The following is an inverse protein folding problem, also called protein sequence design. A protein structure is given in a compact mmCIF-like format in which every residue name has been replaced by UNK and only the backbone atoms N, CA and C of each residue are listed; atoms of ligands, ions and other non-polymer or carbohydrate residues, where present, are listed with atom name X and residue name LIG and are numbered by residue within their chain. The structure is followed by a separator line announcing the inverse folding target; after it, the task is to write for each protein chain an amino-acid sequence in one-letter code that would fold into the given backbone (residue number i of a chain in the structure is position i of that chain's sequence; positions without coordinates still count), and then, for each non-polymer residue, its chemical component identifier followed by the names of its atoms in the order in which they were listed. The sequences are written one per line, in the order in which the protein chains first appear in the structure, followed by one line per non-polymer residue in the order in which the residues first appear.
data_IF_724624076089
#
_entry.id   IF_724624076089
#
_cell.length_a   1.000
_cell.length_b   1.000
_cell.length_c   1.000
_cell.angle_alpha   90.00
_cell.angle_beta   90.00
_cell.angle_gamma   90.00
#
_symmetry.space_group_name_H-M   'P 1'
#
loop_
_entity.id
_entity.type
_entity.pdbx_description
1 polymer ?
#
# COMPACT_ATOMS: atom_id res chain seq x y z
N UNK A 1 8.24 15.35 -11.01
CA UNK A 1 8.12 16.38 -10.51
C UNK A 1 7.08 16.06 -9.40
N UNK A 2 5.94 16.30 -9.24
CA UNK A 2 5.57 15.79 -8.15
C UNK A 2 5.67 14.67 -7.41
N UNK A 3 6.80 14.26 -6.47
CA UNK A 3 7.09 12.92 -5.80
C UNK A 3 5.98 12.89 -4.68
N UNK A 4 4.50 12.30 -4.83
CA UNK A 4 3.74 12.10 -3.56
C UNK A 4 4.06 10.78 -2.84
N UNK A 5 3.99 10.90 -1.57
CA UNK A 5 4.78 9.61 -0.64
C UNK A 5 3.41 9.78 0.18
N UNK A 6 2.66 8.06 0.61
CA UNK A 6 1.81 8.36 1.71
C UNK A 6 2.51 7.19 3.01
N UNK A 7 2.06 7.97 3.80
CA UNK A 7 2.02 7.55 5.31
C UNK A 7 1.15 6.18 5.07
N UNK A 8 1.65 5.18 6.09
CA UNK A 8 0.85 3.86 6.28
C UNK A 8 -0.59 4.50 6.70
N UNK A 9 -0.70 5.13 7.51
CA UNK A 9 -1.82 6.02 8.32
C UNK A 9 -3.02 6.40 7.01
N UNK A 10 -1.94 7.28 6.15
CA UNK A 10 -2.57 7.86 5.25
C UNK A 10 -3.14 6.75 4.57
N UNK A 11 -2.54 5.40 3.77
CA UNK A 11 -3.24 4.20 3.11
C UNK A 11 -4.21 3.98 4.13
N UNK A 12 -3.69 3.65 5.36
CA UNK A 12 -5.22 2.78 6.17
C UNK A 12 -6.53 3.78 5.96
N UNK A 13 -6.33 4.95 5.61
CA UNK A 13 -7.93 5.59 5.64
C UNK A 13 -8.07 5.81 4.55
N UNK A 14 -7.52 5.49 3.07
CA UNK A 14 -7.99 5.52 1.87
C UNK A 14 -8.30 3.97 2.01
N UNK A 15 -7.67 3.32 2.17
CA UNK A 15 -8.24 1.76 1.89
C UNK A 15 -8.97 0.43 3.06
N UNK A 16 -8.49 1.53 4.33
CA UNK A 16 -8.93 0.93 5.20
C UNK A 16 -8.09 -0.67 5.81
N UNK A 17 -7.04 -0.73 4.94
CA UNK A 17 -6.38 -1.99 5.58
C UNK A 17 -5.79 -1.70 6.53
N UNK A 18 -4.92 -2.41 7.64
CA UNK A 18 -5.17 -2.01 8.68
C UNK A 18 -3.34 -2.36 8.49
N UNK A 19 -2.87 -0.98 9.68
CA UNK A 19 -1.74 -0.45 9.43
C UNK A 19 -0.57 -1.49 9.85
N UNK A 20 -1.08 -3.00 10.66
CA UNK A 20 -0.25 -4.03 11.15
C UNK A 20 -0.03 -4.64 9.68
N UNK A 21 -0.99 -4.77 8.77
CA UNK A 21 -1.38 -5.93 7.60
C UNK A 21 -0.23 -5.02 6.66
N UNK A 22 -0.33 -4.08 6.69
CA UNK A 22 0.89 -2.80 5.58
C UNK A 22 2.37 -3.35 6.55
N UNK A 23 2.42 -3.34 7.38
CA UNK A 23 3.44 -3.64 8.02
C UNK A 23 4.17 -4.76 7.64
N UNK A 24 3.07 -5.99 7.34
CA UNK A 24 3.86 -7.07 7.06
C UNK A 24 3.69 -7.05 5.42
N UNK A 25 3.34 -6.69 4.96
CA UNK A 25 3.75 -6.64 3.40
C UNK A 25 4.54 -6.21 3.14
N UNK A 26 5.18 -5.17 3.82
CA UNK A 26 6.39 -4.28 3.41
C UNK A 26 7.77 -5.49 4.35
N UNK A 27 7.39 -6.07 4.80
CA UNK A 27 8.50 -6.82 5.53
C UNK A 27 8.70 -8.36 4.88
N UNK A 28 7.36 -8.55 3.32
CA UNK A 28 7.44 -9.84 3.15
C UNK A 28 8.15 -9.03 1.79
N UNK A 29 8.11 -7.77 1.19
CA UNK A 29 8.44 -7.45 0.29
C UNK A 29 7.67 -7.50 -0.91
N UNK A 30 6.28 -7.42 -0.35
CA UNK A 30 4.82 -7.30 -1.66
C UNK A 30 4.72 -5.59 -1.24
N UNK A 31 4.78 -4.89 -0.46
CA UNK A 31 5.02 -3.49 -0.56
C UNK A 31 6.24 -2.72 -0.32
N UNK A 32 6.22 -2.10 -1.41
CA UNK A 32 7.90 -1.12 -1.31
C UNK A 32 7.77 -0.26 -0.32
N UNK A 33 8.74 0.46 0.31
CA UNK A 33 8.81 1.65 0.99
C UNK A 33 9.92 1.98 1.74
N UNK A 34 9.69 3.44 1.84
CA UNK A 34 11.26 3.96 2.15
C UNK A 34 10.91 4.19 3.68
N UNK A 35 12.45 3.31 4.64
CA UNK A 35 12.31 3.87 5.57
C UNK A 35 12.69 5.29 6.44
N UNK A 36 11.87 5.67 6.95
CA UNK A 36 12.26 7.81 7.48
C UNK A 36 12.02 7.35 8.87
N UNK A 37 13.01 7.49 9.60
CA UNK A 37 12.90 7.36 10.95
C UNK A 37 12.42 6.35 11.43
N UNK A 38 11.24 6.28 12.08
CA UNK A 38 10.50 5.25 12.20
C UNK A 38 9.22 5.17 11.59
N UNK A 39 9.39 5.64 10.55
CA UNK A 39 7.69 5.46 10.02
C UNK A 39 8.54 5.49 8.61
N UNK A 40 7.30 4.73 7.91
CA UNK A 40 7.53 4.34 6.11
C UNK A 40 6.65 5.16 5.28
N UNK A 41 7.38 5.52 4.27
CA UNK A 41 6.66 5.83 2.96
C UNK A 41 6.61 5.27 1.73
N UNK A 42 5.46 5.31 1.31
CA UNK A 42 5.00 4.52 0.10
C UNK A 42 4.97 5.53 -1.07
N UNK A 43 5.69 5.33 -2.08
CA UNK A 43 5.65 6.23 -3.28
C UNK A 43 4.31 6.20 -4.18
N UNK A 44 4.06 6.80 -4.67
CA UNK A 44 2.55 6.70 -5.21
C UNK A 44 2.07 5.94 -5.99
N UNK A 45 3.67 5.53 -6.87
CA UNK A 45 3.75 4.66 -8.23
C UNK A 45 3.46 3.36 -7.27
N UNK A 46 3.94 2.90 -5.98
CA UNK A 46 4.10 1.81 -5.51
C UNK A 46 2.80 1.62 -4.48
N UNK A 47 2.28 2.49 -4.32
CA UNK A 47 0.79 2.83 -3.66
C UNK A 47 -0.15 2.73 -4.78
N UNK A 48 -0.39 2.38 -5.99
CA UNK A 48 -1.24 2.60 -7.07
C UNK A 48 -1.01 0.88 -7.53
N UNK A 49 0.55 0.40 -7.06
CA UNK A 49 0.62 -0.70 -7.63
C UNK A 49 0.08 -1.97 -6.77
N UNK A 50 -0.26 -0.98 -5.58
CA UNK A 50 -0.91 -2.08 -4.15
C UNK A 50 -1.97 -2.08 -4.49
N UNK A 51 -2.89 -0.70 -5.18
CA UNK A 51 -4.11 -0.85 -5.35
C UNK A 51 -4.95 -1.63 -6.61
N UNK A 52 -3.71 -1.68 -7.59
CA UNK A 52 -4.27 -2.58 -8.44
C UNK A 52 -4.29 -3.73 -8.30
N UNK A 53 -3.39 -4.40 -7.04
CA UNK A 53 -3.20 -6.10 -7.01
C UNK A 53 -4.41 -5.53 -6.63
N UNK A 54 -5.02 -5.42 -5.07
CA UNK A 54 -6.52 -5.34 -4.73
C UNK A 54 -7.49 -5.31 -5.58
N UNK A 55 -7.49 -4.55 -6.51
CA UNK A 55 -8.59 -4.31 -7.11
C UNK A 55 -8.72 -5.73 -8.51
N UNK A 56 -7.43 -6.28 -8.61
CA UNK A 56 -7.89 -7.68 -9.70
C UNK A 56 -8.27 -8.89 -8.82
N UNK A 57 -8.09 -8.79 -7.55
CA UNK A 57 -8.71 -9.86 -6.79
C UNK A 57 -10.23 -9.78 -6.35
N UNK A 58 -10.36 -8.29 -5.81
CA UNK A 58 -11.91 -8.27 -6.62
C UNK A 58 -12.46 -8.72 -7.14
N UNK A 59 -11.87 -8.35 -8.50
CA UNK A 59 -12.53 -9.01 -10.10
C UNK A 59 -12.82 -10.08 -9.90
N UNK A 60 -12.00 -10.41 -9.62
CA UNK A 60 -11.74 -11.92 -9.52
C UNK A 60 -13.20 -12.75 -8.52
N UNK A 61 -13.11 -12.00 -7.46
CA UNK A 61 -13.94 -12.52 -7.06
C UNK A 61 -15.46 -11.95 -7.43
N UNK A 62 -15.68 -10.99 -7.74
CA UNK A 62 -16.80 -10.54 -8.81
C UNK A 62 -17.25 -11.25 -9.56
N UNK A 63 -16.38 -11.69 -10.35
CA UNK A 63 -17.05 -13.05 -11.49
C UNK A 63 -17.35 -14.36 -11.16
N UNK A 64 -17.25 -14.36 -9.91
CA UNK A 64 -17.65 -15.77 -9.98
C UNK A 64 -19.34 -15.88 -8.86
#
# INVERSE_FOLDING_TARGET
MNNKFFTLQEIHNITHTSVIYLNKLIKDGKLKATRISKDYLVSEYDFYKFIELMEVKQNEKQEN
#
